data_IF_950848802372
#
_entry.id   IF_950848802372
#
_cell.length_a   1.000
_cell.length_b   1.000
_cell.length_c   1.000
_cell.angle_alpha   90.00
_cell.angle_beta   90.00
_cell.angle_gamma   90.00
#
_symmetry.space_group_name_H-M   'P 1'
#
loop_
_entity.id
_entity.type
_entity.pdbx_description
1 polymer ?
#
# COMPACT_ATOMS: atom_id res chain seq x y z
N UNK A 1 32.97 -23.37 19.69
CA UNK A 1 32.62 -21.96 20.08
C UNK A 1 31.86 -21.49 18.94
N UNK A 2 30.83 -20.75 19.55
CA UNK A 2 30.02 -19.66 18.64
C UNK A 2 31.21 -18.39 18.23
N UNK A 3 31.17 -18.02 16.91
CA UNK A 3 32.04 -16.79 16.38
C UNK A 3 31.67 -15.41 17.31
N UNK A 4 32.43 -14.82 17.97
CA UNK A 4 31.76 -13.61 18.35
C UNK A 4 30.91 -12.90 17.22
N UNK A 5 30.25 -12.13 16.75
CA UNK A 5 29.32 -11.59 16.13
C UNK A 5 29.68 -9.95 16.19
N UNK A 6 30.43 -9.34 14.61
CA UNK A 6 30.48 -8.02 15.23
C UNK A 6 29.46 -7.02 14.91
N UNK A 7 29.56 -5.86 15.16
CA UNK A 7 28.51 -5.03 14.83
C UNK A 7 28.28 -4.33 13.83
N UNK A 8 27.35 -3.75 13.67
CA UNK A 8 27.22 -3.47 12.38
C UNK A 8 27.78 -2.39 12.21
N UNK A 9 27.96 -1.71 10.95
CA UNK A 9 28.14 -0.97 10.62
C UNK A 9 26.69 0.70 10.44
N UNK A 10 27.01 1.76 10.39
CA UNK A 10 26.36 2.76 10.50
C UNK A 10 25.21 2.12 8.82
N UNK A 11 25.95 2.42 7.48
CA UNK A 11 25.55 1.96 6.44
C UNK A 11 24.95 0.33 6.50
N UNK A 12 24.88 -0.64 7.01
CA UNK A 12 24.44 -1.84 7.28
C UNK A 12 23.09 -1.42 8.32
N UNK A 13 23.22 -0.66 9.10
CA UNK A 13 21.91 -0.67 9.80
C UNK A 13 21.30 0.29 9.18
N UNK A 14 21.17 1.24 7.78
CA UNK A 14 20.63 1.60 7.31
C UNK A 14 19.92 1.25 5.98
N UNK A 15 20.97 -0.04 5.43
CA UNK A 15 20.40 -0.96 4.76
C UNK A 15 18.95 -1.63 5.25
N UNK A 16 19.20 -2.03 6.50
CA UNK A 16 18.60 -3.01 7.38
C UNK A 16 17.09 -2.11 7.11
N UNK A 17 17.55 -0.96 8.19
CA UNK A 17 15.82 -0.33 7.84
C UNK A 17 15.10 -0.02 6.60
N UNK A 18 16.39 0.72 5.29
CA UNK A 18 15.37 0.55 3.96
C UNK A 18 14.91 -0.95 3.52
N UNK A 19 15.16 -1.52 3.79
CA UNK A 19 14.74 -3.30 3.86
C UNK A 19 13.46 -3.70 4.29
N UNK A 20 13.47 -3.06 5.38
CA UNK A 20 12.09 -3.15 6.08
C UNK A 20 10.97 -2.34 6.34
N UNK A 21 11.34 -1.12 5.42
CA UNK A 21 10.50 -0.20 4.92
C UNK A 21 9.63 -1.00 3.25
N UNK A 22 10.80 -1.47 2.74
CA UNK A 22 10.05 -1.59 1.72
C UNK A 22 9.56 -3.29 1.14
N UNK A 23 10.06 -4.28 2.23
CA UNK A 23 9.91 -5.53 2.47
C UNK A 23 9.26 -5.80 3.70
N UNK A 24 7.98 -7.16 3.70
CA UNK A 24 7.84 -7.51 4.89
C UNK A 24 7.93 -9.26 4.87
N UNK A 25 8.00 -10.19 5.30
CA UNK A 25 8.25 -11.45 6.04
C UNK A 25 6.66 -11.48 6.09
N UNK A 26 6.17 -12.54 5.14
CA UNK A 26 5.17 -13.54 5.24
C UNK A 26 5.15 -14.80 5.27
N UNK A 27 4.34 -15.52 6.23
CA UNK A 27 4.23 -16.60 6.21
C UNK A 27 2.93 -17.52 5.11
N UNK A 28 3.64 -17.76 4.22
CA UNK A 28 2.93 -18.54 2.87
C UNK A 28 3.44 -19.75 2.86
N UNK A 29 2.26 -21.00 2.90
CA UNK A 29 2.32 -21.87 3.16
C UNK A 29 3.54 -22.94 3.70
N UNK A 30 3.34 -22.45 4.79
CA UNK A 30 4.67 -22.95 5.36
C UNK A 30 5.86 -22.55 5.65
N UNK A 31 5.70 -21.49 4.55
CA UNK A 31 7.04 -20.97 4.31
C UNK A 31 7.32 -19.53 4.59
N UNK A 32 8.33 -19.22 5.22
CA UNK A 32 8.47 -17.46 5.20
C UNK A 32 9.24 -16.58 4.18
N UNK A 33 8.52 -16.11 2.91
CA UNK A 33 8.45 -15.65 2.08
C UNK A 33 8.52 -14.16 2.22
N UNK A 34 9.26 -12.85 1.64
CA UNK A 34 9.84 -11.75 1.91
C UNK A 34 8.80 -11.32 0.38
N UNK A 35 7.89 -10.53 0.91
CA UNK A 35 6.72 -9.98 -0.13
C UNK A 35 6.98 -8.14 -0.18
N UNK A 36 6.88 -7.70 -1.19
CA UNK A 36 6.62 -6.12 -1.03
C UNK A 36 5.58 -5.96 -0.12
N UNK A 37 6.00 -4.76 0.84
CA UNK A 37 4.80 -4.66 1.62
C UNK A 37 4.08 -3.41 0.65
N UNK A 38 2.33 -4.17 1.23
CA UNK A 38 1.22 -3.06 0.70
C UNK A 38 1.36 -2.06 0.60
N UNK A 39 1.20 -1.08 0.09
CA UNK A 39 1.02 0.37 0.35
C UNK A 39 0.00 0.75 0.98
N UNK A 40 0.23 1.23 1.87
CA UNK A 40 -0.78 1.73 3.13
C UNK A 40 -0.57 3.09 2.96
N UNK A 41 -1.79 3.82 2.33
CA UNK A 41 -1.22 5.14 2.84
C UNK A 41 -1.96 6.06 4.07
N UNK A 42 -1.65 6.61 4.97
CA UNK A 42 -1.86 6.99 6.03
C UNK A 42 -2.51 5.60 6.91
N UNK A 43 -2.01 4.41 6.69
CA UNK A 43 -2.68 3.55 7.87
C UNK A 43 -3.79 2.92 7.65
N UNK A 44 -4.08 3.42 6.09
CA UNK A 44 -5.11 2.59 5.05
C UNK A 44 -4.76 1.75 4.29
N UNK A 45 -5.15 0.64 3.53
CA UNK A 45 -5.00 -0.05 1.95
C UNK A 45 -5.42 1.35 1.44
N UNK A 46 -4.48 0.67 0.06
CA UNK A 46 -4.53 1.77 -0.97
C UNK A 46 -5.73 2.28 -1.55
N UNK A 47 -6.61 0.66 -1.74
CA UNK A 47 -8.44 1.08 -2.48
C UNK A 47 -8.74 1.51 -1.32
N UNK A 48 -8.63 1.62 0.06
CA UNK A 48 -9.60 2.35 0.91
C UNK A 48 -8.95 3.65 1.24
N UNK A 49 -7.84 4.58 0.21
CA UNK A 49 -7.31 5.42 0.40
C UNK A 49 -8.20 6.02 -0.34
N UNK A 50 -8.31 5.47 -2.05
CA UNK A 50 -9.16 5.93 -2.90
C UNK A 50 -10.02 6.13 -2.89
N UNK A 51 -10.74 4.77 -2.46
CA UNK A 51 -12.11 5.08 -2.51
C UNK A 51 -12.46 6.64 -1.54
N UNK A 52 -12.13 7.09 -0.18
CA UNK A 52 -12.16 8.15 0.47
C UNK A 52 -12.13 9.31 -0.04
N UNK A 53 -10.74 9.36 -1.36
CA UNK A 53 -10.29 10.97 -1.30
C UNK A 53 -10.04 11.15 -2.81
N UNK A 54 -10.51 10.25 -3.62
CA UNK A 54 -10.67 10.30 -5.33
C UNK A 54 -11.71 10.84 -5.40
N UNK A 55 -11.78 11.91 -6.58
CA UNK A 55 -12.98 13.17 -7.27
C UNK A 55 -13.53 11.93 -8.64
N UNK A 56 -14.34 11.85 -9.44
CA UNK A 56 -14.77 11.08 -9.82
C UNK A 56 -14.27 11.49 -11.09
N UNK A 57 -13.29 12.59 -11.40
CA UNK A 57 -12.50 12.58 -12.53
C UNK A 57 -11.51 11.64 -12.44
N UNK A 58 -10.66 11.73 -11.82
CA UNK A 58 -9.36 10.60 -11.17
C UNK A 58 -10.23 9.59 -11.55
N UNK A 59 -11.18 9.11 -11.21
CA UNK A 59 -11.47 7.79 -10.75
C UNK A 59 -12.09 7.07 -12.29
N UNK A 60 -12.22 8.18 -13.15
CA UNK A 60 -12.77 7.97 -14.66
C UNK A 60 -11.31 7.34 -15.30
N UNK A 61 -10.31 8.64 -14.92
CA UNK A 61 -8.95 8.32 -15.84
C UNK A 61 -8.14 7.15 -15.27
N UNK A 62 -8.20 6.59 -14.15
CA UNK A 62 -7.54 4.91 -14.34
C UNK A 62 -8.76 4.13 -14.11
N UNK A 63 -9.68 4.18 -14.60
CA UNK A 63 -10.93 3.19 -14.91
C UNK A 63 -11.21 2.54 -13.46
N UNK A 64 -11.41 3.23 -12.73
CA UNK A 64 -11.79 2.92 -11.18
C UNK A 64 -13.02 2.92 -10.90
N UNK A 65 -13.79 2.49 -11.50
CA UNK A 65 -15.46 2.37 -12.12
C UNK A 65 -16.07 1.66 -10.62
N UNK A 66 -15.60 1.22 -9.99
CA UNK A 66 -16.06 -0.14 -8.79
C UNK A 66 -16.43 1.00 -7.53
N UNK A 67 -15.11 2.39 -8.08
CA UNK A 67 -15.58 3.29 -7.15
C UNK A 67 -16.23 4.40 -7.09
N UNK A 68 -16.66 4.35 -8.07
CA UNK A 68 -17.97 5.43 -8.45
C UNK A 68 -19.28 4.65 -7.94
N UNK A 69 -19.91 5.67 -6.92
CA UNK A 69 -20.66 4.93 -6.47
C UNK A 69 -22.48 5.18 -7.81
N UNK A 70 -23.53 4.82 -7.47
CA UNK A 70 -24.47 4.80 -8.57
C UNK A 70 -24.68 6.64 -8.96
N UNK A 71 -24.54 6.75 -10.06
CA UNK A 71 -24.15 8.02 -10.63
C UNK A 71 -25.40 8.90 -10.28
N UNK A 72 -25.24 10.27 -9.43
CA UNK A 72 -26.59 10.92 -9.44
C UNK A 72 -27.04 11.66 -10.90
N UNK A 73 -27.66 10.37 -11.34
CA UNK A 73 -28.49 10.30 -12.90
C UNK A 73 -29.85 11.22 -12.63
N UNK A 74 -30.06 11.41 -11.25
CA UNK A 74 -31.22 12.41 -11.01
C UNK A 74 -31.49 13.40 -10.50
N UNK A 75 -30.12 14.54 -11.09
CA UNK A 75 -30.57 15.62 -11.06
C UNK A 75 -31.83 16.14 -12.02
N UNK A 76 -32.68 15.92 -11.90
CA UNK A 76 -34.18 16.79 -12.99
C UNK A 76 -33.85 18.25 -13.27
N UNK A 77 -33.46 18.10 -14.14
CA UNK A 77 -33.52 19.39 -14.75
C UNK A 77 -34.54 20.19 -14.73
N UNK A 78 -34.69 21.50 -13.76
CA UNK A 78 -35.70 21.70 -13.65
C UNK A 78 -35.65 23.11 -14.50
N UNK A 79 -36.26 23.24 -15.52
CA UNK A 79 -36.99 23.49 -16.77
C UNK A 79 -37.80 25.24 -16.10
#
# INVERSE_FOLDING_TARGET
MAKPKRKLTAAEKRARRERKKKYQIVFMNGKQVRVLRQLTIDGLPLDEFIARNADPIWLHQNEMWEFMGPADDDEPLME
#
